data_IF_859939691589
#
_entry.id   IF_859939691589
#
_cell.length_a   1.000
_cell.length_b   1.000
_cell.length_c   1.000
_cell.angle_alpha   90.00
_cell.angle_beta   90.00
_cell.angle_gamma   90.00
#
_symmetry.space_group_name_H-M   'P 1'
#
loop_
_entity.id
_entity.type
_entity.pdbx_description
1 polymer ?
#
# COMPACT_ATOMS: atom_id res chain seq x y z
N UNK A 1 -19.74 -21.74 49.54
CA UNK A 1 -19.79 -23.05 50.09
C UNK A 1 -19.60 -24.34 49.19
N UNK A 2 -18.92 -25.75 49.47
CA UNK A 2 -17.71 -25.36 49.15
C UNK A 2 -17.03 -26.15 47.75
N UNK A 3 -15.80 -26.30 47.13
CA UNK A 3 -15.11 -26.96 47.20
C UNK A 3 -15.03 -28.31 46.66
N UNK A 4 -14.07 -28.44 45.82
CA UNK A 4 -13.14 -29.71 46.02
C UNK A 4 -12.15 -29.82 44.13
N UNK A 5 -11.34 -29.96 43.92
CA UNK A 5 -9.68 -29.92 43.99
C UNK A 5 -10.13 -31.77 43.52
N UNK A 6 -9.30 -31.58 42.03
CA UNK A 6 -7.90 -32.99 42.26
C UNK A 6 -7.36 -32.91 40.71
N UNK A 7 -6.01 -32.37 41.18
CA UNK A 7 -4.91 -32.80 39.70
C UNK A 7 -4.44 -34.27 40.81
N UNK A 8 -3.27 -34.55 40.15
CA UNK A 8 -2.66 -34.75 39.03
C UNK A 8 -2.77 -36.17 38.62
N UNK A 9 -2.33 -36.61 37.14
CA UNK A 9 -1.04 -37.87 37.04
C UNK A 9 -0.31 -38.02 36.11
N UNK A 10 1.00 -37.82 35.93
CA UNK A 10 1.82 -38.02 35.41
C UNK A 10 2.08 -39.46 35.50
N UNK A 11 1.91 -40.43 34.09
CA UNK A 11 3.03 -41.23 33.74
C UNK A 11 3.47 -41.34 32.03
N UNK A 12 4.60 -41.43 31.60
CA UNK A 12 5.51 -41.89 31.80
C UNK A 12 5.13 -43.20 30.76
N UNK A 13 5.46 -43.37 29.71
CA UNK A 13 5.95 -43.93 28.94
C UNK A 13 7.02 -44.22 27.64
N UNK A 14 7.96 -44.26 28.24
CA UNK A 14 9.42 -44.54 27.54
C UNK A 14 8.89 -45.62 26.61
N UNK A 15 9.27 -45.65 25.39
CA UNK A 15 9.58 -47.34 25.35
C UNK A 15 10.40 -47.61 23.88
N UNK A 16 11.64 -48.04 24.07
CA UNK A 16 12.09 -47.69 22.72
C UNK A 16 11.80 -49.18 21.80
N UNK A 17 11.56 -48.46 20.35
CA UNK A 17 12.29 -49.92 19.46
C UNK A 17 13.04 -49.32 18.55
N UNK A 18 14.06 -49.71 18.67
CA UNK A 18 14.84 -50.21 17.88
C UNK A 18 14.50 -51.27 16.35
N UNK A 19 15.45 -50.84 15.41
CA UNK A 19 15.79 -51.59 14.21
C UNK A 19 14.07 -52.37 13.26
N UNK A 20 14.30 -51.44 12.16
CA UNK A 20 14.38 -52.03 10.59
C UNK A 20 14.87 -51.50 9.55
N UNK A 21 16.52 -51.46 9.40
CA UNK A 21 16.75 -51.53 8.03
C UNK A 21 16.45 -52.36 6.92
N UNK A 22 15.72 -51.65 6.39
CA UNK A 22 15.73 -52.92 4.93
C UNK A 22 16.19 -52.07 3.66
N UNK A 23 17.38 -52.55 3.43
CA UNK A 23 17.98 -52.25 2.00
C UNK A 23 17.15 -52.79 0.87
N UNK A 24 16.51 -51.63 0.24
CA UNK A 24 15.71 -51.90 -0.55
C UNK A 24 17.00 -51.64 -1.84
N UNK A 25 17.33 -52.23 -2.57
CA UNK A 25 18.44 -52.53 -3.58
C UNK A 25 16.90 -52.00 -4.77
N UNK A 26 17.58 -50.69 -4.92
CA UNK A 26 16.77 -50.01 -6.65
C UNK A 26 17.74 -50.17 -7.73
N UNK A 27 17.22 -51.11 -8.26
CA UNK A 27 17.75 -51.21 -9.53
C UNK A 27 18.15 -50.28 -10.70
N UNK A 28 19.25 -49.85 -10.96
CA UNK A 28 19.74 -49.23 -12.04
C UNK A 28 18.96 -49.26 -13.22
N UNK A 29 18.39 -48.44 -13.62
CA UNK A 29 18.54 -48.46 -14.88
C UNK A 29 19.09 -47.33 -15.30
N UNK A 30 19.37 -47.67 -16.72
CA UNK A 30 20.58 -47.42 -17.50
C UNK A 30 19.83 -46.37 -18.28
N UNK A 31 19.84 -44.82 -17.58
CA UNK A 31 20.02 -43.77 -18.75
C UNK A 31 21.03 -42.92 -19.21
N UNK A 32 20.42 -42.98 -20.69
CA UNK A 32 21.71 -42.37 -22.30
C UNK A 32 22.34 -41.30 -21.70
N UNK A 33 23.59 -41.27 -21.73
CA UNK A 33 24.64 -40.23 -21.60
C UNK A 33 24.57 -39.17 -22.93
N UNK A 34 23.27 -38.22 -22.79
CA UNK A 34 23.32 -37.81 -23.44
C UNK A 34 22.26 -35.69 -23.48
N UNK A 35 22.29 -35.63 -22.01
CA UNK A 35 21.91 -34.66 -21.46
C UNK A 35 23.09 -33.59 -20.85
N UNK A 36 23.30 -33.19 -21.49
CA UNK A 36 24.40 -31.95 -21.18
C UNK A 36 23.25 -31.38 -19.92
N UNK A 37 23.80 -31.59 -18.67
CA UNK A 37 23.47 -31.13 -17.72
C UNK A 37 24.82 -29.88 -17.45
N UNK A 38 24.05 -28.76 -17.90
CA UNK A 38 24.86 -27.03 -17.37
C UNK A 38 25.13 -27.43 -15.99
N UNK A 39 26.66 -27.96 -15.61
CA UNK A 39 26.59 -27.59 -14.35
C UNK A 39 26.67 -25.96 -14.01
N UNK A 40 26.18 -25.87 -12.56
CA UNK A 40 26.36 -24.19 -12.36
C UNK A 40 27.98 -24.27 -12.00
N UNK A 41 28.63 -22.95 -12.44
CA UNK A 41 29.89 -22.58 -12.67
C UNK A 41 30.35 -22.74 -11.53
N UNK A 42 31.48 -23.70 -11.76
CA UNK A 42 32.32 -24.33 -10.29
C UNK A 42 32.83 -23.11 -9.49
N UNK A 43 32.26 -22.54 -8.45
CA UNK A 43 33.00 -21.75 -7.50
C UNK A 43 34.48 -21.37 -7.66
N UNK A 44 34.96 -20.88 -8.15
CA UNK A 44 36.40 -20.95 -8.71
C UNK A 44 36.85 -20.38 -7.44
N UNK A 45 38.29 -21.52 -6.98
CA UNK A 45 38.88 -21.35 -5.42
C UNK A 45 39.42 -20.05 -5.37
N UNK A 46 39.33 -19.80 -4.39
CA UNK A 46 39.34 -18.50 -3.92
C UNK A 46 40.79 -18.33 -3.74
N UNK A 47 41.38 -18.34 -4.86
CA UNK A 47 43.52 -17.90 -4.71
C UNK A 47 43.11 -16.26 -3.32
N UNK A 48 43.50 -16.85 -2.77
CA UNK A 48 44.13 -15.54 -1.68
C UNK A 48 45.11 -14.69 -2.41
N UNK A 49 44.51 -13.19 -2.60
CA UNK A 49 45.29 -12.27 -2.77
C UNK A 49 46.16 -12.48 -2.04
N UNK A 50 47.32 -11.68 -2.27
CA UNK A 50 48.91 -11.75 -1.58
C UNK A 50 48.09 -10.74 -0.56
N UNK A 51 47.69 -11.29 0.87
CA UNK A 51 47.60 -10.57 1.51
C UNK A 51 49.18 -9.92 2.77
N UNK A 52 49.02 -8.45 2.41
CA UNK A 52 50.11 -7.99 3.50
C UNK A 52 49.67 -8.21 4.27
N UNK A 53 49.87 -9.81 4.63
CA UNK A 53 50.05 -10.57 6.55
C UNK A 53 50.95 -9.64 7.13
N UNK A 54 50.35 -9.00 8.26
CA UNK A 54 51.24 -9.34 9.39
C UNK A 54 52.11 -7.84 9.65
N UNK A 55 51.71 -6.87 10.10
CA UNK A 55 52.11 -5.25 10.64
C UNK A 55 50.55 -5.33 11.06
N UNK A 56 49.67 -5.68 12.14
CA UNK A 56 49.22 -5.46 12.90
C UNK A 56 48.67 -3.82 12.11
N UNK A 57 47.81 -3.94 11.79
CA UNK A 57 47.04 -2.69 11.02
C UNK A 57 48.27 -1.27 10.48
N UNK A 58 49.34 -1.98 10.14
CA UNK A 58 50.53 -1.61 9.27
C UNK A 58 50.11 -2.11 7.86
N UNK A 59 50.91 -1.17 6.68
CA UNK A 59 50.69 -1.42 4.97
C UNK A 59 51.38 -0.25 4.44
N UNK A 60 52.34 -0.52 3.96
CA UNK A 60 53.17 0.63 2.48
C UNK A 60 52.51 0.79 1.20
N UNK A 61 51.95 1.35 1.41
CA UNK A 61 52.29 1.67 0.05
C UNK A 61 53.67 2.37 -1.46
N UNK A 62 53.45 1.94 -2.21
CA UNK A 62 55.10 1.59 -3.39
C UNK A 62 54.53 2.71 -3.82
N UNK A 63 55.61 3.42 -4.84
CA UNK A 63 55.96 4.45 -5.53
C UNK A 63 54.98 4.23 -6.83
N UNK A 64 54.46 4.84 -7.70
CA UNK A 64 53.68 4.76 -9.12
C UNK A 64 52.37 4.05 -8.79
N UNK A 65 51.74 4.27 -7.89
CA UNK A 65 50.00 3.82 -7.51
C UNK A 65 49.41 5.15 -7.63
N UNK A 66 48.71 5.23 -8.84
CA UNK A 66 47.67 6.32 -9.42
C UNK A 66 46.62 6.59 -8.27
N UNK A 67 45.95 5.56 -7.80
CA UNK A 67 44.71 5.25 -6.71
C UNK A 67 44.79 4.03 -6.07
N UNK A 68 44.09 4.16 -4.88
CA UNK A 68 43.84 2.93 -4.65
C UNK A 68 42.78 2.81 -3.72
N UNK A 69 41.85 1.83 -3.49
CA UNK A 69 40.56 1.88 -2.52
C UNK A 69 40.90 0.61 -1.08
N UNK A 70 40.76 1.15 -0.45
CA UNK A 70 41.01 0.30 0.97
C UNK A 70 39.56 0.02 1.20
N UNK A 71 39.38 -1.41 1.53
CA UNK A 71 38.42 -1.92 2.52
C UNK A 71 38.88 -2.11 3.69
N UNK A 72 38.14 -1.68 4.74
CA UNK A 72 38.79 -1.99 5.92
C UNK A 72 37.36 -3.15 6.81
N UNK A 73 37.43 -3.59 7.52
CA UNK A 73 36.85 -4.65 8.58
C UNK A 73 36.63 -3.85 9.81
N UNK A 74 35.77 -3.71 10.45
CA UNK A 74 36.06 -3.18 11.77
C UNK A 74 34.63 -4.02 12.66
N UNK A 75 35.28 -3.70 14.00
CA UNK A 75 34.13 -4.47 14.80
C UNK A 75 32.82 -3.57 15.06
N UNK A 76 31.67 -4.42 14.89
CA UNK A 76 30.38 -3.92 14.64
C UNK A 76 29.75 -3.09 15.62
N UNK A 77 29.45 -1.94 15.29
CA UNK A 77 29.07 -0.14 16.08
C UNK A 77 30.71 0.23 16.32
N UNK A 78 32.02 0.08 15.71
CA UNK A 78 33.15 1.12 16.30
C UNK A 78 33.48 2.11 15.13
N UNK A 79 33.95 2.96 15.95
CA UNK A 79 34.02 4.15 15.14
C UNK A 79 35.22 4.15 14.04
N UNK A 80 34.87 4.95 12.82
CA UNK A 80 35.46 5.00 11.93
C UNK A 80 37.20 5.00 12.10
N UNK A 81 37.97 4.07 11.22
CA UNK A 81 39.79 4.26 11.38
C UNK A 81 39.87 5.37 11.45
N UNK A 82 40.89 5.57 11.93
CA UNK A 82 41.63 6.66 11.37
C UNK A 82 43.12 6.23 10.69
N UNK A 83 43.37 6.93 9.71
CA UNK A 83 44.54 6.76 9.08
C UNK A 83 46.12 7.94 9.50
N UNK A 84 46.98 7.11 9.54
CA UNK A 84 48.14 7.85 9.60
C UNK A 84 48.91 7.74 8.43
N UNK A 85 49.12 8.58 8.17
CA UNK A 85 50.27 8.78 6.87
C UNK A 85 51.37 8.49 6.95
N UNK A 86 52.85 7.90 6.43
CA UNK A 86 53.88 8.26 6.13
C UNK A 86 54.54 9.74 6.93
N UNK A 87 54.17 10.75 6.76
CA UNK A 87 54.57 11.95 7.18
C UNK A 87 54.38 12.17 9.00
N UNK A 88 53.22 11.33 9.27
CA UNK A 88 52.81 11.36 10.66
C UNK A 88 51.56 12.36 10.61
N UNK A 89 50.84 12.92 9.49
CA UNK A 89 49.48 13.23 9.27
C UNK A 89 48.56 12.42 9.55
N UNK A 90 46.93 12.61 10.04
CA UNK A 90 45.99 12.13 10.72
C UNK A 90 44.80 12.04 9.64
N UNK A 91 44.19 11.27 9.22
CA UNK A 91 42.90 11.36 8.25
C UNK A 91 42.02 10.69 9.15
N UNK A 92 40.66 11.50 8.89
CA UNK A 92 39.72 11.12 9.62
C UNK A 92 38.35 11.36 8.58
N UNK A 93 37.43 10.39 8.86
CA UNK A 93 36.09 9.69 8.24
C UNK A 93 35.53 11.68 7.70
N UNK A 94 35.64 12.56 8.59
CA UNK A 94 35.03 13.50 8.89
C UNK A 94 36.15 14.99 8.28
N UNK A 95 37.12 14.72 7.99
CA UNK A 95 37.93 15.59 7.63
C UNK A 95 39.26 14.84 7.42
N UNK A 96 39.66 14.79 6.04
CA UNK A 96 40.44 14.28 5.18
C UNK A 96 40.65 15.52 3.57
N UNK A 97 41.49 15.65 3.06
CA UNK A 97 41.69 16.22 1.04
C UNK A 97 40.77 15.81 0.40
N UNK A 98 40.24 16.65 -0.78
CA UNK A 98 39.39 16.56 -1.52
C UNK A 98 40.22 15.24 -2.29
N UNK A 99 41.06 14.85 -2.16
CA UNK A 99 41.79 13.62 -3.06
C UNK A 99 41.30 12.28 -2.14
N UNK A 100 40.28 12.55 -1.67
CA UNK A 100 40.55 11.34 -0.47
C UNK A 100 38.49 11.03 -0.63
N UNK A 101 38.10 9.77 -1.13
CA UNK A 101 36.72 9.87 -0.49
C UNK A 101 36.43 8.61 0.06
N UNK A 102 35.31 8.87 1.24
CA UNK A 102 35.07 8.02 2.58
C UNK A 102 33.87 7.36 3.08
N UNK A 103 33.50 6.67 3.10
CA UNK A 103 32.16 5.98 3.27
C UNK A 103 32.11 5.08 4.61
N UNK A 104 31.83 5.41 5.83
CA UNK A 104 31.73 4.81 6.89
C UNK A 104 30.45 4.23 7.13
N UNK A 105 30.27 2.71 7.73
CA UNK A 105 29.48 1.66 7.67
C UNK A 105 29.09 1.14 9.01
N UNK A 106 28.48 0.55 9.85
CA UNK A 106 28.71 0.01 10.84
C UNK A 106 29.85 -0.97 11.05
N UNK A 107 29.70 -1.93 10.05
CA UNK A 107 31.52 -2.87 10.15
C UNK A 107 32.61 -2.00 9.40
N UNK A 108 32.57 -1.27 8.60
CA UNK A 108 33.69 -1.20 7.86
C UNK A 108 33.49 0.29 7.75
N UNK A 109 34.74 0.19 6.62
CA UNK A 109 35.24 1.40 5.52
C UNK A 109 35.41 0.97 4.45
N UNK A 110 35.04 2.07 3.42
CA UNK A 110 35.06 1.81 1.89
C UNK A 110 36.11 3.46 1.83
N UNK A 111 37.57 3.38 1.60
CA UNK A 111 38.24 5.06 1.49
C UNK A 111 38.74 4.52 -0.03
N UNK A 112 38.45 5.86 -1.13
CA UNK A 112 39.23 5.58 -2.30
C UNK A 112 40.06 6.84 -1.71
N UNK A 113 41.15 6.79 -2.53
CA UNK A 113 42.45 8.03 -2.66
C UNK A 113 43.21 7.92 -3.60
N UNK A 114 43.43 9.23 -4.35
CA UNK A 114 44.06 9.55 -5.24
C UNK A 114 45.15 10.07 -4.66
N UNK A 115 46.25 9.87 -5.83
CA UNK A 115 47.91 9.73 -5.90
C UNK A 115 48.33 9.43 -4.48
N UNK A 116 47.90 8.46 -3.83
CA UNK A 116 48.52 8.23 -2.36
C UNK A 116 49.77 8.33 -1.82
N UNK A 117 50.36 8.63 -0.90
CA UNK A 117 51.42 8.95 -0.47
C UNK A 117 52.11 7.78 0.05
N UNK A 118 53.78 7.51 -1.18
CA UNK A 118 54.24 6.38 -0.78
C UNK A 118 54.67 6.29 0.46
N UNK A 119 55.28 5.00 0.72
CA UNK A 119 55.57 4.98 2.62
C UNK A 119 54.99 4.02 3.15
N UNK A 120 55.02 3.77 4.57
CA UNK A 120 54.78 3.58 5.48
C UNK A 120 53.07 4.00 6.38
N UNK A 121 51.82 3.39 5.85
CA UNK A 121 50.72 3.75 6.79
C UNK A 121 50.42 3.33 7.68
N UNK A 122 49.43 3.78 8.36
CA UNK A 122 48.92 2.70 9.35
C UNK A 122 47.59 3.68 10.00
N UNK A 123 46.48 2.34 10.18
CA UNK A 123 45.61 2.17 10.60
C UNK A 123 44.98 2.27 12.28
N UNK A 124 44.69 3.23 12.70
CA UNK A 124 43.86 3.05 14.40
C UNK A 124 43.08 3.05 14.48
N UNK A 125 42.30 2.19 15.41
CA UNK A 125 40.70 1.91 15.29
C UNK A 125 40.48 0.43 15.51
N UNK A 126 39.68 0.03 16.06
CA UNK A 126 39.04 -1.42 15.76
C UNK A 126 38.75 -2.08 14.72
N UNK A 127 39.82 -2.49 14.05
CA UNK A 127 40.11 -3.25 13.18
C UNK A 127 40.25 -4.84 13.30
N UNK A 128 38.90 -5.19 12.71
CA UNK A 128 38.53 -7.12 13.23
C UNK A 128 40.35 -7.74 12.72
N UNK A 129 40.47 -8.80 14.05
CA UNK A 129 41.45 -9.59 13.96
C UNK A 129 41.66 -10.65 13.06
N UNK A 130 42.75 -10.45 11.67
CA UNK A 130 42.40 -11.63 11.09
C UNK A 130 41.68 -10.74 9.60
N UNK A 131 41.37 -9.77 9.56
CA UNK A 131 40.39 -9.44 8.48
C UNK A 131 41.83 -8.67 7.97
N UNK A 132 41.52 -9.19 6.47
CA UNK A 132 42.69 -8.23 5.66
C UNK A 132 42.05 -7.18 4.68
N UNK A 133 43.27 -6.11 5.10
CA UNK A 133 43.04 -4.66 4.52
C UNK A 133 43.24 -5.14 2.98
N UNK A 134 42.00 -5.08 2.29
CA UNK A 134 41.64 -4.82 0.52
C UNK A 134 42.14 -3.66 0.04
N UNK A 135 43.46 -3.70 -0.60
CA UNK A 135 43.76 -2.49 -1.26
C UNK A 135 42.88 -2.81 -2.65
N UNK A 136 42.39 -2.44 -3.21
CA UNK A 136 42.48 -2.73 -4.70
C UNK A 136 42.80 -1.44 -5.94
N UNK A 137 43.32 -1.92 -6.80
CA UNK A 137 43.36 -0.78 -7.86
C UNK A 137 41.95 -0.71 -8.84
N UNK A 138 41.27 -1.43 -9.33
CA UNK A 138 40.36 -1.36 -9.76
C UNK A 138 38.81 -1.99 -9.04
N UNK A 139 37.90 -1.50 -8.78
CA UNK A 139 36.48 -1.80 -8.90
C UNK A 139 35.32 -1.89 -9.89
N UNK A 140 35.11 -2.69 -9.92
CA UNK A 140 33.82 -2.99 -11.12
C UNK A 140 32.71 -3.91 -10.37
N UNK A 141 31.56 -3.92 -11.27
CA UNK A 141 30.36 -4.52 -10.81
C UNK A 141 29.95 -5.47 -12.11
N UNK A 142 29.71 -6.81 -11.19
CA UNK A 142 29.86 -8.01 -12.16
C UNK A 142 27.82 -8.00 -12.02
N UNK A 143 26.91 -8.02 -12.98
CA UNK A 143 26.01 -8.90 -13.24
C UNK A 143 25.16 -9.16 -14.22
N UNK A 144 24.29 -10.63 -13.18
CA UNK A 144 23.99 -11.32 -14.18
C UNK A 144 23.12 -11.09 -14.97
N UNK A 145 22.62 -10.87 -16.55
CA UNK A 145 21.44 -10.45 -17.67
C UNK A 145 20.51 -11.03 -17.40
N UNK A 146 19.39 -10.61 -17.60
CA UNK A 146 17.96 -10.94 -17.39
C UNK A 146 17.54 -12.53 -18.37
N UNK A 147 17.36 -13.35 -17.58
CA UNK A 147 17.31 -14.62 -18.76
C UNK A 147 15.99 -13.85 -20.22
N UNK A 148 15.99 -15.07 -21.44
CA UNK A 148 15.33 -14.27 -22.59
C UNK A 148 14.54 -15.48 -22.59
N UNK A 149 13.61 -16.31 -23.47
CA UNK A 149 12.58 -14.87 -23.24
C UNK A 149 12.40 -14.42 -21.55
N UNK A 150 11.82 -13.31 -21.41
CA UNK A 150 11.24 -13.27 -20.55
C UNK A 150 9.93 -11.97 -20.50
N UNK A 151 9.20 -12.32 -19.93
CA UNK A 151 7.37 -11.64 -19.95
C UNK A 151 6.81 -10.86 -18.53
N UNK A 152 6.11 -10.19 -19.03
CA UNK A 152 5.64 -9.39 -17.95
C UNK A 152 4.79 -10.13 -17.16
N UNK A 153 4.84 -10.24 -16.21
CA UNK A 153 4.83 -10.55 -14.23
C UNK A 153 5.55 -11.80 -14.16
N UNK A 154 6.78 -11.60 -15.11
CA UNK A 154 7.38 -13.06 -14.65
C UNK A 154 7.78 -12.45 -12.71
N UNK A 155 8.12 -13.14 -12.12
CA UNK A 155 9.17 -12.96 -11.25
C UNK A 155 10.66 -13.65 -11.51
N UNK A 156 11.50 -12.56 -11.12
CA UNK A 156 13.19 -13.01 -11.28
C UNK A 156 13.71 -12.63 -10.48
N UNK A 157 14.56 -13.82 -10.34
CA UNK A 157 15.98 -13.21 -9.08
C UNK A 157 17.01 -13.18 -10.03
N UNK A 158 17.33 -12.04 -9.54
CA UNK A 158 18.77 -11.82 -10.10
C UNK A 158 19.72 -11.03 -9.20
N UNK A 159 20.91 -11.43 -9.76
CA UNK A 159 22.53 -11.61 -8.86
C UNK A 159 23.54 -10.63 -9.54
N UNK A 160 23.82 -10.04 -8.91
CA UNK A 160 25.03 -9.10 -8.61
C UNK A 160 26.35 -9.24 -7.88
N UNK A 161 27.66 -9.00 -7.90
CA UNK A 161 28.77 -8.27 -7.15
C UNK A 161 29.57 -7.74 -7.10
N UNK A 162 30.26 -6.53 -6.45
CA UNK A 162 31.22 -6.16 -6.66
C UNK A 162 32.62 -6.71 -6.64
N UNK A 163 33.23 -6.27 -7.75
CA UNK A 163 34.68 -7.10 -7.96
C UNK A 163 35.71 -5.89 -7.89
N UNK A 164 36.73 -6.32 -6.66
CA UNK A 164 37.88 -5.82 -6.52
C UNK A 164 39.02 -7.07 -7.76
N UNK A 165 39.68 -6.00 -8.53
CA UNK A 165 40.96 -6.61 -8.92
C UNK A 165 41.05 -8.12 -9.26
N UNK A 166 39.59 -7.95 -10.09
CA UNK A 166 39.05 -9.21 -10.45
C UNK A 166 38.19 -10.73 -9.94
N UNK A 167 38.70 -9.88 -8.10
CA UNK A 167 38.17 -10.83 -7.48
C UNK A 167 36.50 -10.44 -6.48
N UNK A 168 35.59 -10.90 -6.49
CA UNK A 168 34.60 -11.18 -5.73
C UNK A 168 35.49 -9.63 -4.51
N UNK A 169 34.58 -9.24 -3.58
CA UNK A 169 34.54 -8.19 -2.53
C UNK A 169 33.50 -9.12 -1.77
N UNK A 170 34.68 -9.47 -0.45
CA UNK A 170 33.38 -9.41 0.95
C UNK A 170 33.98 -8.84 1.94
N UNK A 171 33.04 -8.24 2.77
CA UNK A 171 32.82 -7.46 3.69
C UNK A 171 31.78 -7.85 4.48
N UNK A 172 31.48 -8.06 5.76
CA UNK A 172 30.16 -7.90 6.40
C UNK A 172 29.64 -6.23 6.30
N UNK A 173 27.92 -6.66 6.14
CA UNK A 173 27.78 -5.45 6.61
C UNK A 173 27.94 -4.45 4.53
N UNK A 174 28.89 -5.11 3.88
CA UNK A 174 28.89 -4.76 2.74
C UNK A 174 27.55 -3.74 1.70
N UNK A 175 26.36 -4.07 2.30
CA UNK A 175 25.54 -3.94 1.86
C UNK A 175 24.36 -2.38 2.31
N UNK A 176 25.07 -2.09 3.54
CA UNK A 176 25.13 -0.96 4.21
C UNK A 176 25.69 -0.06 3.40
N UNK A 177 27.36 -0.08 2.84
CA UNK A 177 28.25 0.59 2.24
C UNK A 177 27.99 0.89 0.98
N UNK A 178 27.06 0.40 0.43
CA UNK A 178 26.64 0.77 -1.09
C UNK A 178 25.75 0.38 -1.42
N UNK A 179 25.04 1.67 -2.29
CA UNK A 179 23.74 0.95 -2.30
C UNK A 179 23.16 0.47 -3.66
N UNK A 180 22.46 -0.40 -4.55
CA UNK A 180 22.70 -1.06 -5.89
C UNK A 180 20.60 -0.30 -5.92
N UNK A 181 20.91 -0.21 -7.37
CA UNK A 181 19.45 -0.03 -7.78
C UNK A 181 19.50 -1.47 -9.10
N UNK A 182 18.48 -1.83 -9.61
CA UNK A 182 18.17 -1.90 -11.10
C UNK A 182 16.88 -1.05 -11.54
N UNK A 183 17.60 -1.07 -12.80
CA UNK A 183 16.50 0.06 -13.63
C UNK A 183 15.84 -0.64 -15.00
N UNK A 184 14.90 -0.01 -15.40
CA UNK A 184 14.35 -0.56 -16.80
C UNK A 184 14.43 0.70 -17.76
N UNK A 185 15.24 1.13 -18.46
CA UNK A 185 15.18 2.22 -19.70
C UNK A 185 14.33 1.95 -20.59
N UNK A 186 13.22 2.61 -20.77
CA UNK A 186 12.58 2.17 -21.87
C UNK A 186 12.92 2.52 -23.60
N UNK A 187 13.17 1.78 -24.34
CA UNK A 187 13.80 2.43 -26.10
C UNK A 187 13.22 3.00 -26.30
N UNK A 188 11.82 3.35 -26.45
CA UNK A 188 10.71 4.15 -27.01
C UNK A 188 10.66 3.92 -28.59
N UNK A 189 10.08 2.76 -29.02
CA UNK A 189 9.89 2.16 -29.98
C UNK A 189 8.46 2.28 -30.32
N UNK A 190 8.16 2.97 -31.47
CA UNK A 190 6.87 3.21 -31.70
C UNK A 190 5.83 1.79 -31.79
N UNK A 191 4.83 1.47 -31.47
CA UNK A 191 4.28 0.36 -31.12
C UNK A 191 4.46 -0.88 -30.42
N UNK A 192 5.26 -0.64 -28.96
CA UNK A 192 5.44 -0.88 -28.15
C UNK A 192 4.37 -0.41 -27.10
N UNK A 193 4.26 -1.38 -25.86
CA UNK A 193 3.24 -0.88 -24.68
C UNK A 193 4.20 0.51 -23.49
N UNK A 194 5.56 -0.17 -23.75
CA UNK A 194 6.62 1.03 -23.08
C UNK A 194 7.01 2.37 -23.61
N UNK A 195 6.90 2.92 -24.34
CA UNK A 195 6.78 3.37 -25.59
C UNK A 195 7.01 4.69 -24.45
N UNK A 196 6.44 5.61 -23.80
CA UNK A 196 5.95 6.27 -22.42
C UNK A 196 6.55 6.20 -21.05
N UNK A 197 7.26 4.79 -21.40
CA UNK A 197 8.01 4.66 -19.62
C UNK A 197 8.42 4.94 -18.88
N UNK A 198 9.68 5.58 -19.75
CA UNK A 198 11.09 6.44 -19.39
C UNK A 198 11.86 5.13 -18.52
N UNK A 199 12.37 6.19 -17.34
CA UNK A 199 13.07 4.98 -16.86
C UNK A 199 12.51 4.71 -15.06
N UNK A 200 12.40 3.55 -15.22
CA UNK A 200 11.82 2.77 -13.97
C UNK A 200 12.86 2.20 -13.20
N UNK A 201 12.85 2.08 -11.69
CA UNK A 201 13.18 1.34 -10.64
C UNK A 201 12.77 0.31 -10.54
N UNK A 202 12.85 -0.80 -10.86
CA UNK A 202 12.29 -2.00 -10.59
C UNK A 202 13.06 -2.91 -9.59
N UNK A 203 13.84 -2.66 -8.76
CA UNK A 203 14.39 -3.11 -7.84
C UNK A 203 15.76 -3.14 -7.16
N UNK A 204 16.19 -2.92 -5.75
CA UNK A 204 17.50 -2.84 -5.18
C UNK A 204 18.19 -4.76 -4.86
N UNK A 205 19.34 -4.32 -4.77
CA UNK A 205 20.15 -5.78 -5.19
C UNK A 205 20.41 -5.44 -3.22
N UNK A 206 20.38 -6.57 -2.35
CA UNK A 206 21.13 -6.47 -0.98
C UNK A 206 21.78 -8.46 -0.65
N UNK A 207 22.79 -7.97 0.24
CA UNK A 207 23.49 -9.21 0.91
C UNK A 207 23.28 -9.27 2.36
N UNK A 208 22.19 -9.81 2.52
CA UNK A 208 21.67 -9.62 4.23
C UNK A 208 21.07 -11.06 4.59
N UNK A 209 20.59 -12.11 3.53
CA UNK A 209 20.23 -13.82 3.76
C UNK A 209 18.68 -13.56 4.04
N UNK A 210 18.01 -12.14 3.59
CA UNK A 210 16.82 -12.15 3.53
C UNK A 210 15.98 -12.62 2.11
N UNK A 211 14.93 -12.96 1.28
CA UNK A 211 14.45 -13.12 0.82
C UNK A 211 14.56 -14.66 -0.02
N UNK A 212 15.50 -14.15 -1.44
CA UNK A 212 15.96 -14.69 -2.34
C UNK A 212 18.13 -15.18 -2.06
N UNK A 213 18.12 -14.31 -0.92
CA UNK A 213 19.39 -14.32 -0.90
C UNK A 213 19.51 -15.48 0.06
N UNK A 214 20.51 -16.15 -0.16
CA UNK A 214 21.09 -17.60 0.32
C UNK A 214 22.17 -17.52 1.49
N UNK A 215 23.06 -16.59 1.78
CA UNK A 215 23.96 -16.06 2.68
C UNK A 215 24.36 -14.45 2.93
N UNK A 216 23.67 -14.37 4.14
CA UNK A 216 24.33 -12.90 4.03
C UNK A 216 25.74 -12.71 4.01
N UNK A 217 26.57 -11.27 4.07
CA UNK A 217 27.56 -10.95 4.09
C UNK A 217 28.82 -12.04 2.96
N UNK A 218 27.89 -12.76 2.26
CA UNK A 218 29.14 -13.63 0.73
C UNK A 218 29.71 -12.62 -0.16
N UNK A 219 29.15 -11.59 -0.61
CA UNK A 219 29.53 -10.79 -1.54
C UNK A 219 28.62 -11.01 -2.46
N UNK A 220 27.48 -11.66 -2.92
CA UNK A 220 26.41 -12.08 -3.50
C UNK A 220 25.10 -10.99 -3.18
N UNK A 221 24.87 -10.19 -4.30
CA UNK A 221 23.74 -9.18 -3.87
C UNK A 221 22.85 -10.14 -4.82
N UNK A 222 21.76 -10.20 -3.98
CA UNK A 222 20.13 -10.94 -4.65
C UNK A 222 19.39 -9.41 -4.68
N UNK A 223 18.50 -9.62 -5.33
CA UNK A 223 17.27 -9.11 -5.94
C UNK A 223 16.46 -9.95 -6.30
N UNK A 224 14.96 -9.70 -6.02
CA UNK A 224 13.84 -10.15 -6.59
C UNK A 224 13.50 -9.19 -7.51
N UNK A 225 12.80 -9.35 -8.84
CA UNK A 225 12.27 -8.65 -9.18
C UNK A 225 10.96 -9.01 -9.59
N UNK A 226 9.53 -7.91 -9.43
CA UNK A 226 8.32 -8.98 -10.34
C UNK A 226 8.32 -8.13 -11.22
N UNK A 227 8.02 -8.34 -12.55
CA UNK A 227 8.07 -7.14 -13.74
C UNK A 227 6.87 -7.14 -14.14
N UNK A 228 6.26 -5.94 -13.73
CA UNK A 228 4.82 -5.37 -13.99
C UNK A 228 4.68 -4.36 -15.09
N UNK A 229 5.81 -3.90 -15.42
CA UNK A 229 6.20 -3.17 -16.75
C UNK A 229 5.79 -3.42 -17.74
N UNK A 230 5.23 -2.02 -18.43
CA UNK A 230 4.80 -2.68 -19.74
C UNK A 230 5.75 -3.30 -20.89
N UNK A 231 5.03 -3.87 -21.51
CA UNK A 231 6.01 -4.67 -22.47
C UNK A 231 6.64 -3.98 -23.36
N UNK A 232 7.79 -4.36 -24.07
CA UNK A 232 8.67 -3.44 -25.22
C UNK A 232 9.86 -3.86 -25.15
N UNK A 233 11.44 -2.81 -25.81
CA UNK A 233 12.08 -3.12 -25.80
C UNK A 233 13.17 -2.11 -24.69
N UNK A 234 13.85 -2.71 -24.04
CA UNK A 234 14.43 -1.91 -22.59
C UNK A 234 16.16 -1.92 -22.90
N UNK A 235 16.20 -1.19 -21.68
CA UNK A 235 17.74 -1.46 -21.58
C UNK A 235 17.67 -1.94 -19.79
N UNK A 236 18.19 -2.79 -19.68
CA UNK A 236 18.50 -3.25 -17.90
C UNK A 236 19.14 -2.64 -17.51
N UNK A 237 19.93 -1.59 -16.77
CA UNK A 237 20.57 -0.80 -16.16
C UNK A 237 20.68 -1.21 -14.76
N UNK A 238 22.07 -1.51 -14.16
CA UNK A 238 22.71 -1.66 -12.89
C UNK A 238 23.29 -0.84 -12.02
N UNK A 239 22.84 -0.47 -11.43
CA UNK A 239 23.96 0.61 -10.48
C UNK A 239 24.29 0.44 -9.05
N UNK A 240 25.70 0.83 -8.99
CA UNK A 240 26.15 0.51 -7.51
C UNK A 240 26.76 1.79 -7.11
N UNK A 241 26.66 2.31 -6.21
CA UNK A 241 27.06 3.46 -5.91
C UNK A 241 26.90 4.19 -4.48
N UNK A 242 28.28 4.58 -3.61
CA UNK A 242 28.01 5.45 -2.80
C UNK A 242 29.48 6.91 -2.91
N UNK A 243 29.49 7.28 -1.82
CA UNK A 243 30.43 8.87 -1.98
C UNK A 243 31.63 8.61 -2.56
N UNK A 244 32.12 7.10 -2.76
CA UNK A 244 33.81 6.94 -2.67
C UNK A 244 33.58 6.50 -4.41
N UNK A 245 32.85 5.81 -5.05
CA UNK A 245 32.30 5.02 -6.54
C UNK A 245 30.99 4.81 -6.78
N UNK A 246 31.20 5.25 -8.31
CA UNK A 246 29.66 4.58 -9.06
C UNK A 246 30.37 3.85 -9.70
N UNK A 247 29.32 2.68 -10.27
CA UNK A 247 29.16 1.79 -11.44
C UNK A 247 28.11 1.55 -11.97
N UNK A 248 28.32 1.10 -13.14
CA UNK A 248 27.05 1.06 -13.91
C UNK A 248 27.51 0.18 -15.19
N UNK A 249 26.23 -0.87 -14.56
CA UNK A 249 26.12 -1.88 -16.03
C UNK A 249 24.70 -1.86 -16.98
N UNK A 250 24.58 -2.01 -18.42
CA UNK A 250 23.72 -2.20 -18.92
C UNK A 250 23.51 -3.05 -19.77
N UNK A 251 22.23 -3.99 -20.41
CA UNK A 251 21.97 -5.24 -20.59
C UNK A 251 20.91 -4.45 -21.79
N UNK A 252 20.88 -4.48 -23.24
CA UNK A 252 19.25 -4.55 -23.79
C UNK A 252 18.59 -5.89 -23.75
N UNK A 253 17.51 -5.47 -23.53
CA UNK A 253 16.42 -6.84 -23.36
C UNK A 253 15.40 -6.18 -24.08
N UNK A 254 14.18 -7.74 -23.99
CA UNK A 254 13.25 -7.37 -24.91
C UNK A 254 11.99 -8.10 -23.65
N UNK A 255 11.09 -7.07 -23.30
CA UNK A 255 10.18 -7.49 -22.42
C UNK A 255 9.20 -8.07 -23.29
N UNK A 256 8.46 -9.38 -23.12
CA UNK A 256 7.70 -9.99 -23.78
C UNK A 256 6.40 -9.63 -23.27
N UNK A 257 4.77 -9.25 -24.08
CA UNK A 257 3.62 -9.32 -23.30
C UNK A 257 3.18 -10.83 -22.16
N UNK A 258 2.43 -10.77 -21.81
CA UNK A 258 1.76 -12.08 -20.61
C UNK A 258 1.53 -13.09 -21.39
N UNK A 259 1.99 -13.92 -21.39
CA UNK A 259 1.63 -15.27 -22.41
C UNK A 259 0.62 -15.89 -21.74
N UNK A 260 -0.10 -15.14 -20.55
CA UNK A 260 -1.39 -16.30 -20.31
C UNK A 260 -2.59 -14.44 -19.99
N UNK A 261 -3.61 -14.86 -20.20
CA UNK A 261 -4.66 -13.51 -20.52
C UNK A 261 -6.11 -14.49 -19.92
N UNK A 262 -6.73 -13.90 -18.74
CA UNK A 262 -7.71 -13.64 -17.74
C UNK A 262 -9.17 -13.28 -18.03
N UNK A 263 -10.02 -14.28 -18.09
CA UNK A 263 -11.04 -13.29 -18.23
C UNK A 263 -12.08 -13.95 -17.66
N UNK A 264 -13.33 -12.91 -16.55
CA UNK A 264 -13.88 -13.61 -15.92
C UNK A 264 -15.41 -13.90 -16.55
N UNK A 265 -16.50 -14.99 -16.75
CA UNK A 265 -17.27 -15.00 -17.74
C UNK A 265 -18.69 -15.51 -16.75
N UNK A 266 -19.54 -14.02 -16.58
CA UNK A 266 -20.79 -13.70 -16.17
C UNK A 266 -21.77 -14.63 -16.44
N UNK A 267 -22.40 -15.66 -15.70
CA UNK A 267 -23.35 -16.37 -16.37
C UNK A 267 -24.78 -15.62 -16.59
N UNK A 268 -25.91 -16.67 -17.35
CA UNK A 268 -26.86 -15.90 -17.79
C UNK A 268 -27.74 -15.37 -16.65
N UNK A 269 -27.57 -16.18 -15.53
CA UNK A 269 -28.17 -15.70 -13.78
C UNK A 269 -27.44 -15.32 -12.97
N UNK A 270 -26.79 -14.26 -12.82
CA UNK A 270 -25.62 -14.19 -11.60
C UNK A 270 -26.13 -14.44 -10.42
N UNK A 271 -27.20 -14.87 -9.92
CA UNK A 271 -27.55 -15.70 -8.43
C UNK A 271 -27.74 -17.07 -8.47
N UNK A 272 -27.54 -17.77 -9.37
CA UNK A 272 -27.96 -19.30 -9.73
C UNK A 272 -27.00 -20.02 -10.15
N UNK A 273 -26.16 -19.15 -10.99
CA UNK A 273 -25.96 -19.85 -12.25
C UNK A 273 -24.00 -19.85 -11.92
N UNK A 274 -23.29 -20.53 -12.76
CA UNK A 274 -22.21 -21.11 -12.74
C UNK A 274 -20.76 -20.27 -13.15
N UNK A 275 -20.62 -19.35 -12.11
CA UNK A 275 -19.25 -18.37 -12.34
C UNK A 275 -18.49 -18.79 -12.71
N UNK A 276 -17.28 -18.59 -14.12
CA UNK A 276 -16.51 -19.63 -14.74
C UNK A 276 -15.38 -17.73 -14.75
N UNK A 277 -14.01 -18.93 -15.06
CA UNK A 277 -13.14 -18.03 -15.48
C UNK A 277 -12.28 -18.96 -16.67
N UNK A 278 -12.51 -17.88 -17.64
CA UNK A 278 -11.31 -18.79 -18.90
C UNK A 278 -9.57 -18.11 -19.03
N UNK A 279 -9.13 -18.98 -19.36
CA UNK A 279 -7.55 -18.95 -19.05
C UNK A 279 -7.35 -19.21 -20.55
N UNK A 280 -6.80 -18.26 -21.02
CA UNK A 280 -5.78 -18.55 -22.14
C UNK A 280 -4.71 -18.23 -21.98
N UNK A 281 -4.16 -19.54 -22.57
CA UNK A 281 -2.30 -19.65 -22.55
C UNK A 281 -1.74 -20.29 -24.26
N UNK A 282 -0.69 -18.98 -24.13
CA UNK A 282 0.11 -19.18 -25.28
C UNK A 282 0.86 -20.37 -25.65
N UNK A 283 0.40 -21.66 -26.16
CA UNK A 283 1.06 -22.67 -26.23
C UNK A 283 2.25 -22.41 -27.05
N UNK A 284 2.56 -21.33 -27.47
CA UNK A 284 3.73 -20.85 -28.20
C UNK A 284 5.23 -20.99 -27.28
N UNK A 285 4.68 -20.49 -26.60
CA UNK A 285 5.84 -20.16 -25.65
C UNK A 285 5.59 -20.80 -24.54
N UNK A 286 4.78 -21.41 -23.77
CA UNK A 286 4.82 -22.55 -22.43
C UNK A 286 3.97 -23.79 -22.40
N UNK A 287 4.34 -24.48 -22.18
CA UNK A 287 4.01 -26.12 -21.80
C UNK A 287 2.85 -26.39 -21.30
N UNK A 288 1.84 -26.71 -21.88
CA UNK A 288 0.78 -26.22 -21.29
C UNK A 288 0.30 -28.08 -20.16
N UNK A 289 0.86 -28.50 -20.13
CA UNK A 289 0.75 -30.24 -19.39
C UNK A 289 1.92 -29.63 -17.88
N UNK A 290 2.90 -28.81 -18.19
CA UNK A 290 3.62 -28.13 -17.24
C UNK A 290 3.18 -26.81 -16.50
N UNK A 291 1.90 -26.22 -16.46
CA UNK A 291 1.54 -24.75 -16.41
C UNK A 291 0.32 -24.90 -15.43
N UNK A 292 0.63 -24.49 -13.94
CA UNK A 292 0.07 -24.76 -12.87
C UNK A 292 -0.74 -23.70 -12.12
N UNK A 293 -1.62 -23.18 -12.28
CA UNK A 293 -2.28 -21.81 -11.37
C UNK A 293 -2.85 -22.42 -10.01
N UNK A 294 -2.23 -21.48 -9.45
CA UNK A 294 -2.97 -21.25 -8.12
C UNK A 294 -3.74 -20.00 -7.57
N UNK A 295 -4.64 -19.63 -7.58
CA UNK A 295 -6.08 -18.50 -7.50
C UNK A 295 -6.30 -18.66 -5.89
N UNK A 296 -6.33 -17.75 -5.64
CA UNK A 296 -7.27 -17.10 -4.18
C UNK A 296 -8.40 -16.65 -4.23
N UNK A 297 -9.74 -16.93 -4.30
CA UNK A 297 -10.91 -16.01 -4.49
C UNK A 297 -11.24 -15.22 -2.79
N UNK A 298 -11.43 -14.18 -3.47
CA UNK A 298 -11.48 -13.07 -1.82
C UNK A 298 -13.09 -12.32 -2.76
N UNK A 299 -13.94 -12.75 -1.38
CA UNK A 299 -15.35 -12.64 -1.22
C UNK A 299 -15.39 -11.15 0.04
N UNK A 300 -17.18 -11.15 0.17
CA UNK A 300 -17.20 -10.67 1.26
C UNK A 300 -17.29 -11.43 2.90
N UNK A 301 -17.60 -10.64 3.80
CA UNK A 301 -16.91 -10.97 5.15
C UNK A 301 -16.26 -11.91 5.52
N UNK A 302 -15.04 -11.93 4.44
CA UNK A 302 -13.37 -12.39 4.90
C UNK A 302 -13.49 -13.59 4.12
N UNK A 303 -14.49 -14.20 2.85
CA UNK A 303 -14.25 -15.65 2.43
C UNK A 303 -12.68 -15.47 1.67
N UNK A 304 -12.38 -16.71 2.17
CA UNK A 304 -11.22 -16.81 1.03
C UNK A 304 -11.64 -18.29 1.20
N UNK A 305 -10.89 -18.54 -0.66
CA UNK A 305 -11.03 -19.68 -1.19
C UNK A 305 -10.02 -20.15 -2.37
N UNK A 306 -9.26 -20.99 -1.74
CA UNK A 306 -7.76 -21.31 -2.58
C UNK A 306 -8.41 -22.23 -3.86
N UNK A 307 -8.13 -22.10 -5.21
CA UNK A 307 -8.59 -22.56 -6.21
C UNK A 307 -6.95 -23.01 -6.87
N UNK A 308 -7.44 -24.35 -7.62
CA UNK A 308 -5.87 -24.91 -7.93
C UNK A 308 -6.27 -25.47 -9.13
N UNK A 309 -5.51 -25.09 -10.76
CA UNK A 309 -5.72 -26.05 -11.40
C UNK A 309 -4.24 -26.85 -11.99
N UNK A 310 -4.09 -27.97 -12.36
CA UNK A 310 -2.69 -28.74 -12.23
C UNK A 310 -2.43 -29.28 -14.26
N UNK A 311 -1.74 -28.41 -14.97
CA UNK A 311 -1.63 -29.12 -15.95
C UNK A 311 -3.28 -28.94 -16.54
N UNK A 312 -2.60 -28.12 -18.19
CA UNK A 312 -3.65 -28.03 -19.06
C UNK A 312 -3.95 -29.08 -20.21
N UNK A 313 -4.88 -29.26 -20.70
CA UNK A 313 -4.62 -30.33 -21.94
C UNK A 313 -4.95 -29.23 -23.23
N UNK A 314 -5.48 -28.30 -23.03
CA UNK A 314 -5.43 -27.21 -24.29
C UNK A 314 -5.44 -25.85 -23.77
N UNK A 315 -5.08 -24.77 -24.49
CA UNK A 315 -4.57 -23.24 -24.70
C UNK A 315 -6.14 -22.87 -24.07
N UNK A 316 -7.02 -23.19 -24.36
CA UNK A 316 -8.15 -22.43 -23.64
C UNK A 316 -9.32 -23.46 -23.07
N UNK A 317 -9.16 -22.62 -21.64
CA UNK A 317 -9.60 -23.76 -20.69
C UNK A 317 -10.89 -22.97 -19.66
N UNK A 318 -11.93 -23.84 -19.39
CA UNK A 318 -12.44 -23.15 -18.34
C UNK A 318 -12.37 -23.67 -16.52
N UNK A 319 -12.43 -22.25 -15.95
CA UNK A 319 -12.34 -23.10 -14.68
C UNK A 319 -13.27 -22.31 -14.01
N UNK A 320 -14.40 -23.83 -13.41
CA UNK A 320 -15.52 -23.56 -12.60
C UNK A 320 -15.16 -22.54 -10.96
N UNK A 321 -15.59 -21.55 -10.74
CA UNK A 321 -15.43 -20.92 -9.82
C UNK A 321 -16.34 -21.73 -8.20
N UNK A 322 -16.30 -21.70 -7.33
CA UNK A 322 -17.44 -21.69 -5.92
C UNK A 322 -18.31 -20.97 -6.12
N UNK A 323 -19.46 -22.08 -5.66
CA UNK A 323 -20.31 -21.16 -5.88
C UNK A 323 -20.59 -20.02 -4.85
N UNK A 324 -21.06 -18.52 -5.06
CA UNK A 324 -20.88 -17.79 -4.19
C UNK A 324 -22.18 -16.89 -4.05
N UNK A 325 -22.87 -16.75 -2.51
CA UNK A 325 -23.98 -16.68 -2.06
C UNK A 325 -24.31 -14.96 -1.81
N UNK A 326 -23.19 -14.66 -1.42
CA UNK A 326 -23.19 -13.23 -0.43
C UNK A 326 -23.10 -11.88 -1.62
N UNK A 327 -23.67 -11.18 -1.53
CA UNK A 327 -23.76 -10.18 -2.37
C UNK A 327 -22.41 -8.51 -2.10
N UNK A 328 -21.92 -8.21 -3.38
CA UNK A 328 -20.77 -7.70 -2.80
C UNK A 328 -19.98 -7.93 -3.73
N UNK A 329 -18.53 -7.33 -4.17
CA UNK A 329 -17.31 -7.46 -4.47
C UNK A 329 -16.54 -8.82 -4.18
N UNK A 330 -16.41 -9.31 -5.59
CA UNK A 330 -15.01 -10.86 -5.34
C UNK A 330 -13.68 -10.59 -6.34
N UNK A 331 -12.91 -10.66 -5.45
CA UNK A 331 -11.88 -10.85 -6.34
C UNK A 331 -11.00 -12.14 -6.43
N UNK A 332 -10.47 -12.36 -7.98
CA UNK A 332 -9.48 -13.62 -8.07
C UNK A 332 -8.15 -13.12 -8.05
N UNK A 333 -7.42 -13.48 -7.59
CA UNK A 333 -5.97 -13.17 -7.50
C UNK A 333 -5.36 -14.78 -7.40
N UNK A 334 -4.05 -14.52 -8.16
CA UNK A 334 -3.17 -15.46 -7.92
C UNK A 334 -1.56 -15.60 -8.99
N UNK A 335 -0.86 -16.82 -8.94
CA UNK A 335 -0.22 -16.86 -9.97
C UNK A 335 0.43 -17.94 -10.80
N UNK A 336 0.77 -18.06 -11.52
CA UNK A 336 1.12 -19.78 -12.03
C UNK A 336 2.24 -19.70 -12.21
N UNK A 337 2.79 -21.15 -11.81
CA UNK A 337 4.02 -21.70 -12.01
C UNK A 337 4.19 -22.34 -13.48
N UNK A 338 5.18 -22.24 -14.47
CA UNK A 338 4.77 -23.04 -15.94
C UNK A 338 6.17 -23.28 -16.42
N UNK A 339 6.18 -23.64 -17.28
CA UNK A 339 7.37 -24.26 -17.96
C UNK A 339 7.73 -23.81 -19.79
N UNK A 340 8.66 -22.64 -20.00
CA UNK A 340 8.94 -22.64 -21.15
C UNK A 340 9.37 -23.56 -22.20
N UNK A 341 8.76 -23.35 -23.42
CA UNK A 341 8.88 -24.01 -24.26
C UNK A 341 10.58 -24.50 -24.80
N UNK A 342 11.32 -24.00 -24.34
CA UNK A 342 13.01 -23.50 -24.15
C UNK A 342 12.76 -24.60 -22.80
N UNK A 343 12.16 -24.69 -21.85
CA UNK A 343 12.72 -25.63 -20.65
C UNK A 343 12.85 -24.54 -19.40
N UNK A 344 12.90 -23.74 -19.58
CA UNK A 344 12.99 -22.71 -18.59
C UNK A 344 11.35 -22.40 -17.55
N UNK A 345 12.13 -22.86 -16.22
CA UNK A 345 10.32 -22.86 -15.12
C UNK A 345 10.69 -21.39 -14.91
N UNK A 346 9.20 -20.87 -14.78
CA UNK A 346 8.94 -19.48 -14.29
C UNK A 346 7.68 -19.51 -13.63
N UNK A 347 7.85 -18.38 -12.60
CA UNK A 347 6.22 -17.78 -12.32
C UNK A 347 5.68 -16.43 -12.50
N UNK A 348 4.87 -16.55 -12.91
CA UNK A 348 4.33 -15.08 -13.31
C UNK A 348 3.19 -14.98 -12.36
N UNK A 349 3.18 -13.86 -11.62
CA UNK A 349 1.65 -12.68 -11.21
C UNK A 349 1.07 -12.80 -12.09
N UNK A 350 -0.43 -13.14 -11.94
CA UNK A 350 -1.54 -12.97 -12.86
C UNK A 350 -2.41 -11.56 -12.27
N UNK A 351 -2.87 -10.91 -13.16
CA UNK A 351 -3.73 -9.73 -12.95
C UNK A 351 -5.06 -10.38 -12.04
N UNK A 352 -5.19 -9.25 -11.16
CA UNK A 352 -6.52 -9.72 -10.32
C UNK A 352 -7.71 -9.27 -11.16
N UNK A 353 -8.60 -10.02 -11.24
CA UNK A 353 -9.74 -10.19 -11.66
C UNK A 353 -10.81 -9.82 -10.74
N UNK A 354 -12.04 -9.06 -11.19
CA UNK A 354 -12.98 -8.83 -10.43
C UNK A 354 -14.37 -9.03 -10.80
N UNK A 355 -15.47 -9.42 -10.17
CA UNK A 355 -16.80 -9.53 -10.56
C UNK A 355 -17.16 -8.82 -9.20
N UNK A 356 -18.57 -8.97 -9.42
CA UNK A 356 -19.93 -8.48 -8.34
C UNK A 356 -20.68 -9.15 -8.54
N UNK A 357 -21.58 -9.45 -7.23
CA UNK A 357 -22.89 -10.21 -6.98
C UNK A 357 -23.76 -9.08 -6.37
N UNK A 358 -24.73 -8.88 -7.65
CA UNK A 358 -25.38 -7.24 -6.97
C UNK A 358 -26.58 -8.09 -6.49
N UNK A 359 -26.92 -7.34 -5.40
CA UNK A 359 -28.94 -7.70 -4.76
C UNK A 359 -29.55 -7.45 -6.00
N UNK A 360 -30.67 -8.16 -6.01
CA UNK A 360 -31.37 -8.15 -7.36
C UNK A 360 -32.49 -6.45 -6.86
N UNK A 361 -32.76 -5.61 -7.62
CA UNK A 361 -33.38 -4.65 -7.04
C UNK A 361 -35.06 -5.11 -6.66
N UNK A 362 -35.56 -4.65 -5.57
CA UNK A 362 -36.35 -5.08 -4.78
C UNK A 362 -37.71 -4.96 -6.06
N UNK A 363 -38.66 -5.76 -6.34
CA UNK A 363 -39.49 -5.74 -7.34
C UNK A 363 -40.45 -4.43 -7.10
N UNK A 364 -41.04 -3.88 -8.02
CA UNK A 364 -41.15 -2.35 -8.12
C UNK A 364 -43.00 -2.73 -7.51
N UNK A 365 -43.05 -1.86 -6.02
CA UNK A 365 -44.28 -2.29 -5.14
C UNK A 365 -45.55 -2.65 -5.94
N UNK A 366 -46.44 -3.68 -5.82
CA UNK A 366 -47.69 -4.35 -6.26
C UNK A 366 -48.71 -2.62 -6.57
N UNK A 367 -49.35 -3.32 -7.25
CA UNK A 367 -50.09 -2.10 -7.63
C UNK A 367 -51.26 -2.17 -6.10
N UNK A 368 -51.60 -3.00 -5.36
CA UNK A 368 -52.19 -3.54 -3.71
C UNK A 368 -51.33 -2.62 -2.99
N UNK A 369 -49.97 -3.04 -3.00
CA UNK A 369 -48.75 -1.81 -1.88
C UNK A 369 -49.38 -0.76 -2.05
N UNK A 370 -49.05 -0.23 -3.54
CA UNK A 370 -49.49 1.24 -3.49
C UNK A 370 -50.56 1.96 -3.46
N UNK A 371 -51.93 1.17 -3.87
CA UNK A 371 -52.95 1.49 -3.32
C UNK A 371 -53.09 1.47 -1.21
N UNK A 372 -52.63 0.20 -0.91
CA UNK A 372 -52.08 0.57 0.97
C UNK A 372 -51.81 1.99 1.39
N UNK A 373 -50.53 2.20 0.45
CA UNK A 373 -49.89 3.25 0.54
C UNK A 373 -50.49 3.97 0.62
N UNK A 374 -51.80 4.58 -0.50
CA UNK A 374 -51.91 5.62 -0.76
C UNK A 374 -53.35 5.66 0.32
N UNK A 375 -54.46 4.79 0.32
CA UNK A 375 -55.11 4.53 1.58
C UNK A 375 -54.74 5.26 3.14
N UNK A 376 -53.64 4.54 3.21
CA UNK A 376 -52.93 5.27 4.58
C UNK A 376 -52.40 6.73 4.45
N UNK A 377 -51.67 7.00 3.82
CA UNK A 377 -51.70 8.64 3.30
C UNK A 377 -53.11 9.20 3.47
N UNK A 378 -53.77 9.11 2.62
CA UNK A 378 -55.29 9.70 2.62
C UNK A 378 -55.68 9.44 3.72
N UNK A 379 -56.12 8.84 4.63
CA UNK A 379 -55.74 8.52 6.07
C UNK A 379 -55.64 9.43 6.82
N UNK A 380 -53.98 9.63 6.47
CA UNK A 380 -53.26 10.55 7.58
C UNK A 380 -54.06 11.84 7.71
N UNK A 381 -53.92 12.57 6.18
CA UNK A 381 -53.82 13.70 5.51
C UNK A 381 -55.90 13.67 6.13
N UNK A 382 -56.54 13.22 5.81
CA UNK A 382 -57.66 13.48 6.45
C UNK A 382 -58.05 13.26 8.25
N UNK A 383 -57.12 12.37 8.73
CA UNK A 383 -57.17 13.13 10.20
C UNK A 383 -56.91 14.35 10.58
N UNK A 384 -55.62 14.68 10.03
CA UNK A 384 -54.40 15.76 10.12
C UNK A 384 -55.68 16.98 10.02
N UNK A 385 -56.50 16.91 8.36
CA UNK A 385 -57.26 17.86 7.95
C UNK A 385 -58.65 18.02 9.34
N UNK A 386 -58.99 16.88 9.77
CA UNK A 386 -60.08 16.78 10.98
C UNK A 386 -59.15 17.36 12.44
N UNK A 387 -58.12 17.44 12.63
CA UNK A 387 -57.72 18.01 13.61
C UNK A 387 -57.65 19.30 13.30
N UNK A 388 -57.27 20.04 11.92
CA UNK A 388 -56.99 21.60 11.68
C UNK A 388 -58.57 22.31 11.67
N UNK A 389 -59.93 21.40 11.22
CA UNK A 389 -60.85 21.84 11.62
C UNK A 389 -61.50 22.06 12.69
N UNK A 390 -61.04 20.82 13.73
CA UNK A 390 -61.26 21.01 14.81
C UNK A 390 -60.95 21.54 15.45
N UNK A 391 -59.60 22.15 15.52
CA UNK A 391 -58.67 23.86 15.98
C UNK A 391 -58.97 24.92 15.36
N UNK A 392 -59.48 25.01 14.48
CA UNK A 392 -60.43 26.59 13.81
C UNK A 392 -62.00 26.22 14.25
N UNK A 393 -62.39 25.14 14.18
CA UNK A 393 -63.65 25.39 15.36
C UNK A 393 -63.75 26.10 16.77
N UNK A 394 -63.08 25.40 17.64
CA UNK A 394 -62.76 26.00 18.87
C UNK A 394 -62.31 27.04 18.75
N UNK A 395 -61.31 27.48 17.75
CA UNK A 395 -60.60 28.91 18.12
C UNK A 395 -61.78 29.78 17.99
N UNK A 396 -62.62 29.70 16.93
CA UNK A 396 -63.56 30.49 15.97
C UNK A 396 -64.24 30.55 17.19
N UNK A 397 -65.03 29.57 18.07
CA UNK A 397 -66.17 29.69 19.17
C UNK A 397 -65.41 30.64 20.15
N UNK A 398 -64.05 30.21 20.39
CA UNK A 398 -63.63 30.98 21.74
C UNK A 398 -63.57 32.58 21.59
N UNK A 399 -63.72 32.77 20.27
CA UNK A 399 -62.99 34.25 19.67
C UNK A 399 -64.91 34.96 19.95
N UNK A 400 -65.58 34.03 19.79
CA UNK A 400 -67.25 34.62 19.46
C UNK A 400 -67.57 34.79 21.04
N UNK A 401 -67.33 33.48 21.80
CA UNK A 401 -67.32 33.77 23.02
C UNK A 401 -66.50 34.86 23.99
N UNK A 402 -65.47 34.88 23.32
CA UNK A 402 -65.21 36.40 23.83
C UNK A 402 -65.57 37.89 23.89
N UNK A 403 -65.48 37.81 22.10
CA UNK A 403 -66.76 38.72 21.93
C UNK A 403 -68.34 39.02 22.18
N UNK A 404 -68.83 38.09 22.79
CA UNK A 404 -69.76 37.88 23.37
C UNK A 404 -69.95 38.75 24.63
N UNK A 405 -68.72 38.01 25.32
CA UNK A 405 -68.36 38.20 26.58
C UNK A 405 -67.84 40.21 26.38
N UNK A 406 -67.36 40.51 25.76
CA UNK A 406 -67.00 41.73 25.68
C UNK A 406 -68.26 42.95 25.28
N UNK A 407 -69.14 42.51 24.36
CA UNK A 407 -70.53 43.00 24.11
C UNK A 407 -71.27 42.82 25.55
N UNK A 408 -71.47 41.88 26.46
CA UNK A 408 -72.04 41.85 27.34
C UNK A 408 -71.50 42.85 28.68
N UNK A 409 -69.80 43.05 28.23
CA UNK A 409 -69.36 44.19 29.47
C UNK A 409 -69.73 45.36 28.93
N UNK A 410 -69.67 45.55 27.83
CA UNK A 410 -70.30 46.91 27.00
C UNK A 410 -71.52 47.38 27.12
N UNK A 411 -72.60 46.39 26.60
CA UNK A 411 -73.65 46.47 26.96
C UNK A 411 -73.62 46.94 28.65
N UNK A 412 -73.30 46.14 29.80
CA UNK A 412 -73.60 46.68 31.16
C UNK A 412 -72.94 48.04 31.87
N UNK A 413 -72.07 48.22 30.59
CA UNK A 413 -71.15 49.37 31.27
C UNK A 413 -71.67 50.51 30.23
N UNK A 414 -72.62 50.12 29.19
CA UNK A 414 -73.23 51.54 28.42
C UNK A 414 -74.81 51.59 29.51
N UNK A 415 -75.49 50.27 29.90
CA UNK A 415 -76.12 50.45 30.74
C UNK A 415 -76.36 51.03 32.61
N UNK A 416 -75.22 51.01 32.71
CA UNK A 416 -74.77 51.69 33.84
C UNK A 416 -74.72 53.10 33.71
N UNK A 417 -73.58 53.80 32.88
CA UNK A 417 -73.56 54.91 32.09
C UNK A 417 -74.65 55.59 32.00
N UNK A 418 -75.78 55.07 31.20
CA UNK A 418 -77.38 55.91 31.05
C UNK A 418 -78.27 55.90 32.32
N UNK A 419 -77.90 54.91 33.12
CA UNK A 419 -78.36 54.94 34.55
C UNK A 419 -77.48 56.23 35.30
N UNK A 420 -76.37 55.99 35.09
CA UNK A 420 -75.15 57.55 35.82
C UNK A 420 -76.00 58.55 34.84
N UNK A 421 -75.96 58.77 33.65
CA UNK A 421 -76.44 60.02 33.52
C UNK A 421 -77.90 60.39 33.69
N UNK A 422 -78.64 59.84 33.80
CA UNK A 422 -80.30 59.79 34.46
C UNK A 422 -80.18 59.99 35.34
N UNK A 423 -79.19 59.64 36.54
CA UNK A 423 -78.89 59.87 37.93
C UNK A 423 -78.42 61.75 38.08
N UNK A 424 -77.60 61.86 37.15
CA UNK A 424 -76.49 63.07 37.20
C UNK A 424 -77.81 63.82 36.34
N UNK A 425 -78.71 64.09 35.60
CA UNK A 425 -79.36 64.39 34.98
C UNK A 425 -80.68 65.30 35.74
N UNK A 426 -81.33 63.84 36.72
CA UNK A 426 -81.98 64.35 38.12
C UNK A 426 -81.72 64.99 39.00
N UNK A 427 -80.26 64.80 39.14
CA UNK A 427 -79.05 65.85 39.87
C UNK A 427 -79.29 67.08 39.67
N UNK A 428 -79.10 68.01 38.45
CA UNK A 428 -78.54 68.67 37.79
C UNK A 428 -80.45 69.48 37.62
N UNK A 429 -81.33 68.80 37.44
CA UNK A 429 -82.65 69.30 37.64
C UNK A 429 -83.06 69.80 38.74
N UNK A 430 -82.50 69.15 39.79
CA UNK A 430 -82.63 69.37 41.25
C UNK A 430 -82.18 70.47 41.40
N UNK A 431 -80.17 70.61 41.07
CA UNK A 431 -79.63 72.13 41.17
C UNK A 431 -80.05 73.67 40.39
N UNK A 432 -80.56 72.89 39.52
CA UNK A 432 -81.11 74.26 38.66
C UNK A 432 -82.33 74.78 39.49
N UNK A 433 -83.22 74.11 40.21
CA UNK A 433 -84.19 74.64 40.61
C UNK A 433 -83.46 75.52 41.75
N UNK A 434 -81.93 75.53 42.11
CA UNK A 434 -81.42 76.55 43.58
C UNK A 434 -80.53 77.48 43.19
N UNK A 435 -80.17 77.63 41.93
CA UNK A 435 -79.68 78.97 41.93
C UNK A 435 -79.51 79.54 40.27
N UNK A 436 -79.56 80.76 40.35
CA UNK A 436 -79.42 81.46 38.76
C UNK A 436 -78.23 81.81 38.58
N UNK A 437 -78.00 81.71 36.71
CA UNK A 437 -76.35 81.94 36.42
C UNK A 437 -76.25 83.69 36.14
N UNK A 438 -74.99 83.48 36.50
CA UNK A 438 -74.18 84.63 35.90
C UNK A 438 -73.19 84.32 34.89
N UNK A 439 -73.11 85.12 33.79
CA UNK A 439 -72.53 85.34 32.51
C UNK A 439 -71.01 85.49 32.19
N UNK A 440 -70.74 85.35 30.84
CA UNK A 440 -69.07 84.45 30.48
C UNK A 440 -68.00 85.43 30.63
N UNK A 441 -66.72 85.48 30.56
CA UNK A 441 -65.76 85.75 29.53
C UNK A 441 -64.80 85.17 28.48
N UNK A 442 -64.88 85.19 27.48
CA UNK A 442 -64.24 85.00 26.73
C UNK A 442 -62.21 85.13 27.07
N UNK A 443 -61.43 84.27 27.01
CA UNK A 443 -60.47 83.94 26.43
C UNK A 443 -59.30 83.18 26.78
N UNK A 444 -59.18 82.09 25.91
CA UNK A 444 -57.72 81.76 25.41
C UNK A 444 -57.80 80.18 24.54
N UNK A 445 -57.89 80.62 23.60
CA UNK A 445 -57.72 79.73 22.42
C UNK A 445 -55.77 79.52 22.69
N UNK A 446 -55.41 78.56 22.73
CA UNK A 446 -53.76 78.32 22.04
C UNK A 446 -54.12 76.70 21.05
N UNK A 447 -54.04 76.89 19.85
CA UNK A 447 -53.83 76.35 18.90
C UNK A 447 -52.20 76.14 18.86
N UNK A 448 -51.64 75.09 18.87
CA UNK A 448 -50.46 74.56 18.43
C UNK A 448 -50.73 72.79 17.76
N UNK A 449 -50.61 72.66 16.71
CA UNK A 449 -49.90 71.61 16.20
C UNK A 449 -48.73 70.96 16.52
N UNK A 450 -48.35 70.02 16.79
CA UNK A 450 -46.95 69.50 16.14
C UNK A 450 -47.27 68.16 14.78
N UNK A 451 -46.07 68.32 14.06
CA UNK A 451 -46.13 68.00 12.96
C UNK A 451 -45.30 66.19 12.99
N UNK A 452 -45.87 66.06 11.54
CA UNK A 452 -45.49 64.64 10.92
C UNK A 452 -43.73 64.59 11.29
N UNK A 453 -43.22 63.37 10.86
CA UNK A 453 -42.53 62.73 10.74
C UNK A 453 -41.39 61.72 11.65
N UNK A 454 -40.63 60.57 11.39
CA UNK A 454 -40.28 60.01 10.05
C UNK A 454 -40.08 58.73 10.21
N UNK A 455 -40.20 58.01 9.51
CA UNK A 455 -39.51 57.10 8.94
C UNK A 455 -38.18 56.42 9.56
N UNK A 456 -38.42 55.19 9.27
CA UNK A 456 -37.05 54.28 8.96
C UNK A 456 -35.93 53.97 10.14
N UNK A 457 -36.39 52.30 10.26
CA UNK A 457 -35.55 51.25 10.09
C UNK A 457 -35.95 49.75 10.33
#
# INVERSE_FOLDING_TARGET
MPMSRHKPILAFCLLATTLLFSVASVLAADLDPAKKVVKPPKATPIVGLETASELKNRFRIDHMVDNMTLLVEREYGSAPVVIVLPDGSKWYANRHPATVKWVDGITGDIIYIESPQPGPWQLVGKVVSGSTLKKLSKLEIEVQPLPQPIFQGEQVKIVAQLMGDEQRVRMPGLDSLVEWTAHFVSKHKAGDENFAAGDIIVGSYKDNGEDYDEKPDDGVFTSNINIKQPWGDYEFVVQARNNVFERQVSFPFKLSPRPINLEVITPDDPLTGQWKVMLHVDKTVLQLAETHFSFELVGPAGLQLPLVVNGLTEPDSELDLPTVTEFGSYRIKGFVATTTVTGREIVLDLPELFFNLIEPPEPPPSAEELAAVAAQKAAEEEELAKKDAMFWIITVNAILLVLGVVGLIVWRKRQSLAQALAAAELRLLNEASANPPAAPSLDEIDLTMPDEADKDR
#
